data_IF_294699636207
#
_entry.id   IF_294699636207
#
_cell.length_a   1.000
_cell.length_b   1.000
_cell.length_c   1.000
_cell.angle_alpha   90.00
_cell.angle_beta   90.00
_cell.angle_gamma   90.00
#
_symmetry.space_group_name_H-M   'P 1'
#
loop_
_entity.id
_entity.type
_entity.pdbx_description
1 polymer ?
#
# COMPACT_ATOMS: atom_id res chain seq x y z
N UNK A 1 5.63 11.67 -8.04
CA UNK A 1 5.42 10.13 -8.33
C UNK A 1 4.26 9.42 -8.28
N UNK A 2 3.98 8.77 -9.55
CA UNK A 2 2.73 7.77 -9.53
C UNK A 2 3.02 6.32 -9.19
N UNK A 3 2.30 5.69 -7.73
CA UNK A 3 2.36 4.08 -7.71
C UNK A 3 0.64 3.91 -7.58
N UNK A 4 0.90 2.23 -7.79
CA UNK A 4 -0.53 1.63 -8.56
C UNK A 4 -0.30 0.65 -6.94
N UNK A 5 -1.39 0.76 -6.85
CA UNK A 5 -2.01 -0.12 -5.19
C UNK A 5 -2.95 -1.21 -5.47
N UNK A 6 -2.60 -2.43 -5.69
CA UNK A 6 -3.60 -3.80 -5.74
C UNK A 6 -4.20 -4.06 -4.30
N UNK A 7 -5.63 -4.30 -4.39
CA UNK A 7 -6.30 -4.30 -3.02
C UNK A 7 -6.83 -5.55 -2.60
N UNK A 8 -6.42 -6.43 -1.78
CA UNK A 8 -6.88 -7.75 -1.13
C UNK A 8 -7.70 -7.91 -0.04
N UNK A 9 -8.08 -8.75 0.14
CA UNK A 9 -9.32 -8.87 1.41
C UNK A 9 -10.13 -7.93 1.99
N UNK A 10 -9.81 -7.36 2.81
CA UNK A 10 -10.39 -6.32 4.25
C UNK A 10 -10.16 -4.90 3.51
N UNK A 11 -9.08 -4.41 2.26
CA UNK A 11 -8.94 -3.18 1.16
C UNK A 11 -9.86 -3.45 0.26
N UNK A 12 -10.04 -4.60 -0.45
CA UNK A 12 -10.87 -4.56 -1.53
C UNK A 12 -12.49 -4.03 -1.02
N UNK A 13 -12.17 -2.98 -1.74
CA UNK A 13 -13.53 -2.29 -2.13
C UNK A 13 -14.49 -2.66 -3.42
N UNK A 14 -15.03 -1.59 -4.27
CA UNK A 14 -15.66 -1.65 -5.70
C UNK A 14 -14.70 -1.64 -6.78
N UNK A 15 -13.18 -1.55 -6.34
CA UNK A 15 -11.91 -1.22 -7.02
C UNK A 15 -11.29 -2.37 -6.42
N UNK A 16 -10.35 -2.71 -7.61
CA UNK A 16 -9.38 -3.73 -7.37
C UNK A 16 -8.14 -3.16 -7.21
N UNK A 17 -7.87 -1.58 -7.85
CA UNK A 17 -6.59 -1.23 -7.65
C UNK A 17 -7.23 0.24 -7.21
N UNK A 18 -5.96 1.04 -6.58
CA UNK A 18 -6.09 2.45 -6.43
C UNK A 18 -4.68 3.09 -7.09
N UNK A 19 -4.88 4.14 -7.22
CA UNK A 19 -3.34 4.88 -7.92
C UNK A 19 -3.37 6.31 -6.60
N UNK A 20 -1.89 6.03 -6.45
CA UNK A 20 -1.54 7.50 -5.59
C UNK A 20 -0.57 8.59 -6.35
N UNK A 21 -0.35 9.40 -6.09
CA UNK A 21 0.02 10.18 -6.39
C UNK A 21 0.89 10.82 -5.37
N UNK A 22 2.45 10.69 -5.09
CA UNK A 22 3.06 11.05 -3.76
C UNK A 22 4.28 11.65 -4.65
N UNK A 23 5.02 12.28 -3.52
CA UNK A 23 6.50 13.16 -3.65
C UNK A 23 7.72 12.28 -4.21
N UNK A 24 8.71 12.74 -5.29
CA UNK A 24 9.57 12.03 -5.92
C UNK A 24 10.49 11.32 -4.73
N UNK A 25 10.67 10.04 -4.88
CA UNK A 25 11.84 9.73 -3.43
C UNK A 25 10.97 9.03 -2.16
N UNK A 26 9.41 9.49 -2.14
CA UNK A 26 8.78 8.63 -1.30
C UNK A 26 9.13 7.49 -0.97
N UNK A 27 8.69 7.00 0.42
CA UNK A 27 8.76 5.89 1.27
C UNK A 27 7.40 5.41 1.22
N UNK A 28 7.54 4.24 1.90
CA UNK A 28 6.70 3.56 1.68
C UNK A 28 5.50 4.16 3.20
N UNK A 29 6.96 4.18 4.28
CA UNK A 29 5.64 5.35 5.19
C UNK A 29 4.57 6.53 4.55
N UNK A 30 4.84 6.90 3.64
CA UNK A 30 4.70 8.23 2.77
C UNK A 30 3.08 7.58 2.24
N UNK A 31 3.64 6.10 1.48
CA UNK A 31 2.68 5.98 1.00
C UNK A 31 1.29 5.14 1.89
N UNK A 32 2.01 4.90 2.94
CA UNK A 32 0.40 4.18 4.24
C UNK A 32 -0.20 5.54 5.24
N UNK A 33 0.71 6.86 4.97
CA UNK A 33 -0.04 7.70 5.17
C UNK A 33 -0.90 8.02 4.37
N UNK A 34 -0.73 8.38 2.98
CA UNK A 34 -1.40 8.41 1.57
C UNK A 34 -2.84 7.73 1.66
N UNK A 35 -2.72 6.53 2.07
CA UNK A 35 -3.49 5.25 1.95
C UNK A 35 -4.47 5.17 3.18
N UNK A 36 -4.14 6.07 4.24
CA UNK A 36 -4.80 5.91 5.34
C UNK A 36 -5.93 6.88 5.34
N UNK A 37 -5.50 8.49 4.65
CA UNK A 37 -6.62 9.33 4.19
C UNK A 37 -7.50 8.27 3.27
N UNK A 38 -7.14 7.94 2.59
CA UNK A 38 -8.00 7.31 1.98
C UNK A 38 -8.90 6.50 2.02
N UNK A 39 -8.28 5.04 2.75
CA UNK A 39 -9.92 4.56 3.45
C UNK A 39 -9.81 4.73 5.19
N UNK A 40 -9.99 5.51 5.30
CA UNK A 40 -10.71 6.37 6.63
C UNK A 40 -9.83 5.85 7.78
N UNK A 41 -8.81 5.53 8.02
CA UNK A 41 -7.90 5.36 9.07
C UNK A 41 -8.26 3.79 9.66
N UNK A 42 -8.43 2.77 8.30
CA UNK A 42 -8.69 1.26 8.71
C UNK A 42 -8.07 0.90 9.64
N UNK A 43 -8.50 0.27 10.40
CA UNK A 43 -7.92 -0.23 11.70
C UNK A 43 -6.60 -1.45 11.23
N UNK A 44 -6.92 -2.43 10.31
CA UNK A 44 -5.71 -3.37 9.55
C UNK A 44 -4.91 -2.59 9.04
N UNK A 45 -4.87 -1.37 8.49
CA UNK A 45 -3.52 -0.85 7.97
C UNK A 45 -2.66 -0.42 8.30
N UNK A 46 -2.56 -0.08 9.77
CA UNK A 46 -1.58 0.09 10.81
C UNK A 46 -0.31 -1.43 10.83
N UNK A 47 -1.24 -2.53 10.82
CA UNK A 47 -0.34 -4.09 10.71
C UNK A 47 -0.26 -4.60 9.35
N UNK A 48 -0.61 -3.54 8.46
CA UNK A 48 -0.61 -4.33 7.15
C UNK A 48 1.01 -4.35 6.11
N UNK A 49 1.31 -4.71 5.30
CA UNK A 49 2.51 -4.70 4.54
C UNK A 49 2.05 -4.07 3.16
N UNK A 50 2.95 -3.54 2.66
CA UNK A 50 2.87 -3.47 1.07
C UNK A 50 3.88 -4.15 0.45
N UNK A 51 3.78 -4.66 -0.67
CA UNK A 51 4.44 -5.96 -1.61
C UNK A 51 4.53 -5.44 -2.57
N UNK A 52 5.91 -5.50 -3.80
CA UNK A 52 5.99 -6.10 -4.83
C UNK A 52 5.95 -7.51 -5.43
N UNK A 53 5.81 -7.56 -6.81
CA UNK A 53 6.07 -9.37 -7.19
C UNK A 53 7.24 -10.05 -6.62
N UNK A 54 8.42 -9.20 -5.97
CA UNK A 54 9.22 -9.43 -5.73
C UNK A 54 9.44 -9.84 -4.42
N UNK A 55 8.72 -9.10 -3.30
CA UNK A 55 8.62 -9.21 -1.66
C UNK A 55 7.85 -7.90 -1.12
N UNK A 56 8.16 -8.36 0.52
CA UNK A 56 7.62 -7.13 0.88
C UNK A 56 8.39 -6.39 1.55
N UNK A 57 8.02 -5.20 1.50
CA UNK A 57 8.74 -3.81 1.49
C UNK A 57 8.88 -3.27 3.19
N UNK A 58 9.65 -2.80 2.89
CA UNK A 58 10.22 -1.96 4.23
C UNK A 58 9.55 -0.42 4.93
N UNK A 59 8.87 -0.10 5.84
CA UNK A 59 8.78 1.63 5.87
C UNK A 59 9.62 2.35 5.41
N UNK A 60 10.83 2.25 5.29
CA UNK A 60 12.02 3.48 5.28
C UNK A 60 12.36 3.36 3.39
N UNK A 61 12.10 2.02 2.76
CA UNK A 61 12.13 1.98 1.98
C UNK A 61 11.41 2.96 0.56
N UNK A 62 12.44 3.15 -0.28
CA UNK A 62 11.72 4.23 -1.56
C UNK A 62 11.00 3.55 -2.27
N UNK A 63 10.20 4.31 -2.89
CA UNK A 63 9.23 3.95 -4.02
C UNK A 63 9.65 4.51 -5.41
N UNK A 64 9.38 4.10 -6.25
CA UNK A 64 9.92 4.18 -7.69
C UNK A 64 8.30 4.73 -8.66
N UNK A 65 8.79 5.72 -9.49
CA UNK A 65 7.48 6.29 -10.29
C UNK A 65 6.80 4.82 -11.54
N UNK A 66 5.64 4.66 -11.23
CA UNK A 66 5.44 3.28 -12.62
C UNK A 66 5.21 2.10 -11.86
N UNK A 67 5.90 2.19 -10.44
CA UNK A 67 5.64 0.92 -9.34
C UNK A 67 4.40 0.30 -8.86
N UNK A 68 4.49 -0.90 -9.28
CA UNK A 68 3.22 -1.51 -8.97
C UNK A 68 2.95 -1.99 -7.78
N UNK A 69 2.29 -1.86 -6.57
CA UNK A 69 1.87 -2.52 -5.05
C UNK A 69 1.13 -3.42 -5.04
N UNK A 70 0.90 -4.60 -3.65
CA UNK A 70 0.38 -4.76 -3.32
C UNK A 70 -0.22 -4.46 -1.30
N UNK A 71 -1.48 -4.27 -1.09
CA UNK A 71 -1.93 -3.93 0.18
C UNK A 71 -2.42 -5.40 0.83
N UNK A 72 -1.41 -6.25 2.10
CA UNK A 72 -1.38 -7.34 2.38
C UNK A 72 -1.65 -7.21 3.65
N UNK A 73 -3.24 -7.32 4.10
CA UNK A 73 -4.11 -7.14 5.22
C UNK A 73 -3.34 -8.31 6.43
N UNK A 74 -3.04 -8.08 7.93
CA UNK A 74 -2.72 -9.91 8.45
C UNK A 74 -3.13 -10.19 8.24
N UNK A 75 -3.07 -11.29 8.13
CA UNK A 75 -3.48 -12.40 8.04
C UNK A 75 -3.70 -13.32 8.93
N UNK A 76 -4.93 -14.14 9.91
CA UNK A 76 -4.97 -15.47 10.38
C UNK A 76 -4.77 -16.03 9.87
N UNK A 77 -3.67 -16.84 9.09
CA UNK A 77 -3.39 -17.97 8.91
C UNK A 77 -2.72 -19.35 9.92
N UNK A 78 -4.36 -19.99 9.99
CA UNK A 78 -4.11 -21.14 11.21
C UNK A 78 -3.68 -22.46 10.85
#
# INVERSE_FOLDING_TARGET
MLVRVHLYGPFRSTVAERSFDLPDGARVSDLRAAFARVEMNHPLLARSRFATEEGVLQENERLASGMILAVIAPVSGG
#
